data_IF_339160907842
#
_entry.id   IF_339160907842
#
_cell.length_a   1.000
_cell.length_b   1.000
_cell.length_c   1.000
_cell.angle_alpha   90.00
_cell.angle_beta   90.00
_cell.angle_gamma   90.00
#
_symmetry.space_group_name_H-M   'P 1'
#
loop_
_entity.id
_entity.type
_entity.pdbx_description
1 polymer ?
#
# COMPACT_ATOMS: atom_id res chain seq x y z
N UNK A 1 17.37 12.31 8.34
CA UNK A 1 18.69 11.93 8.00
C UNK A 1 19.83 12.47 8.34
N UNK A 2 20.92 12.04 7.69
CA UNK A 2 22.06 12.78 7.91
C UNK A 2 22.25 13.87 6.69
N UNK A 3 23.28 14.78 7.11
CA UNK A 3 23.04 15.43 6.25
C UNK A 3 24.62 16.72 6.36
N UNK A 4 25.71 15.83 5.48
CA UNK A 4 27.49 15.97 5.98
C UNK A 4 27.33 17.24 5.02
N UNK A 5 26.76 17.90 4.29
CA UNK A 5 27.12 19.11 3.40
C UNK A 5 26.95 20.31 4.69
N UNK A 6 26.12 19.75 5.11
CA UNK A 6 25.82 21.04 6.10
C UNK A 6 26.74 21.14 7.68
N UNK A 7 27.12 19.55 8.21
CA UNK A 7 27.44 19.38 9.32
C UNK A 7 28.46 18.77 9.36
N UNK A 8 29.64 19.22 8.23
CA UNK A 8 30.79 19.02 8.28
C UNK A 8 31.88 18.53 9.50
N UNK A 9 31.11 19.72 10.01
CA UNK A 9 32.37 20.00 11.73
C UNK A 9 31.59 19.59 12.62
N UNK A 10 30.35 19.28 12.54
CA UNK A 10 29.82 18.18 13.92
C UNK A 10 29.39 16.99 13.46
N UNK A 11 30.28 16.10 13.19
CA UNK A 11 30.84 14.37 12.78
C UNK A 11 31.72 14.39 13.93
N UNK A 12 31.24 12.90 14.53
CA UNK A 12 31.48 12.31 15.48
C UNK A 12 31.89 10.89 15.29
N UNK A 13 33.17 10.18 14.57
CA UNK A 13 33.63 9.01 14.65
C UNK A 13 34.06 8.42 16.02
N UNK A 14 33.04 7.28 16.41
CA UNK A 14 33.69 6.72 17.63
C UNK A 14 34.04 5.04 17.47
N UNK A 15 34.71 4.09 17.83
CA UNK A 15 34.64 3.22 17.70
C UNK A 15 34.71 1.91 18.85
N UNK A 16 33.22 2.18 19.50
CA UNK A 16 33.06 1.71 20.83
C UNK A 16 33.22 0.75 21.52
N UNK A 17 33.19 -0.74 20.54
CA UNK A 17 32.92 -1.92 20.92
C UNK A 17 33.68 -2.77 19.71
N UNK A 18 33.57 -3.70 20.18
CA UNK A 18 34.73 -4.95 18.65
C UNK A 18 33.50 -5.89 19.35
N UNK A 19 32.79 -6.61 17.53
CA UNK A 19 32.46 -7.58 17.50
C UNK A 19 33.16 -9.18 17.58
N UNK A 20 32.94 -10.50 17.72
CA UNK A 20 33.83 -11.33 16.73
C UNK A 20 32.41 -12.20 16.17
N UNK A 21 32.85 -12.48 14.77
CA UNK A 21 32.02 -13.24 14.23
C UNK A 21 32.30 -14.20 13.70
N UNK A 22 32.09 -15.48 13.16
CA UNK A 22 32.95 -17.34 12.66
C UNK A 22 34.84 -16.50 12.90
N UNK A 23 34.81 -16.22 14.32
CA UNK A 23 36.29 -16.26 14.70
C UNK A 23 36.85 -14.83 13.68
N UNK A 24 36.37 -13.76 13.24
CA UNK A 24 37.06 -12.68 12.91
C UNK A 24 36.62 -11.35 13.18
N UNK A 25 37.42 -10.80 13.66
CA UNK A 25 37.16 -9.22 14.74
C UNK A 25 36.78 -8.50 13.88
N UNK A 26 35.39 -7.83 14.50
CA UNK A 26 34.89 -6.45 13.31
C UNK A 26 34.79 -5.41 14.73
N UNK A 27 35.43 -4.32 14.16
CA UNK A 27 35.26 -2.75 14.45
C UNK A 27 34.15 -2.40 14.59
N UNK A 28 33.52 -1.90 15.53
CA UNK A 28 32.06 -1.69 15.70
C UNK A 28 32.43 0.23 15.52
N UNK A 29 32.14 0.60 14.57
CA UNK A 29 31.89 2.32 14.15
C UNK A 29 30.98 2.52 14.53
N UNK A 30 30.07 3.41 15.64
CA UNK A 30 29.48 4.57 15.82
C UNK A 30 29.80 5.89 15.02
N UNK A 31 28.77 6.27 13.88
CA UNK A 31 28.90 7.51 13.37
C UNK A 31 27.81 8.06 13.41
N UNK A 32 28.25 9.52 13.83
CA UNK A 32 27.07 10.75 14.36
C UNK A 32 27.57 11.71 13.25
N UNK A 33 26.58 12.30 12.93
CA UNK A 33 26.48 13.23 12.04
C UNK A 33 25.33 14.60 12.74
N UNK A 34 25.23 15.46 13.20
CA UNK A 34 24.44 16.22 13.81
C UNK A 34 23.71 15.30 15.20
N UNK A 35 22.46 15.26 15.10
CA UNK A 35 21.52 14.69 16.24
C UNK A 35 21.53 12.72 15.37
N UNK A 36 21.90 12.89 14.06
CA UNK A 36 21.29 11.31 13.40
C UNK A 36 22.75 10.11 13.53
N UNK A 37 22.93 9.58 14.33
CA UNK A 37 23.50 8.23 14.36
C UNK A 37 23.29 6.87 13.52
N UNK A 38 24.36 6.00 13.21
CA UNK A 38 24.24 4.58 13.02
C UNK A 38 25.25 3.92 13.48
N UNK A 39 25.21 2.80 12.79
CA UNK A 39 26.98 1.91 13.00
C UNK A 39 27.50 1.35 12.26
N UNK A 40 28.36 1.32 12.00
CA UNK A 40 28.98 0.14 10.71
C UNK A 40 30.29 -0.53 11.00
N UNK A 41 30.46 -1.83 10.66
CA UNK A 41 31.47 -3.02 11.36
C UNK A 41 32.25 -3.18 10.17
N UNK A 42 33.56 -3.08 10.44
CA UNK A 42 34.44 -3.56 9.65
C UNK A 42 35.67 -4.43 10.10
N UNK A 43 35.92 -4.76 9.45
CA UNK A 43 37.40 -5.75 9.67
C UNK A 43 38.40 -5.08 9.69
N UNK A 44 39.60 -4.97 10.09
CA UNK A 44 40.91 -4.27 10.34
C UNK A 44 41.12 -4.33 8.76
N UNK A 45 41.11 -6.01 7.98
CA UNK A 45 42.01 -5.57 6.54
C UNK A 45 40.78 -4.63 5.55
N UNK A 46 39.61 -4.19 5.84
CA UNK A 46 38.71 -3.18 4.72
C UNK A 46 39.67 -1.55 5.43
N UNK A 47 39.62 -1.51 6.45
CA UNK A 47 40.56 -0.29 6.85
C UNK A 47 42.14 -0.19 6.40
N UNK A 48 42.69 -1.25 6.04
CA UNK A 48 44.06 -1.36 5.41
C UNK A 48 43.98 -1.00 4.15
N UNK A 49 42.99 -1.73 3.03
CA UNK A 49 42.21 -1.24 1.91
C UNK A 49 41.89 0.16 1.86
N UNK A 50 41.58 0.74 2.41
CA UNK A 50 40.51 1.83 2.76
C UNK A 50 42.35 3.08 2.70
N UNK A 51 43.35 2.66 3.53
CA UNK A 51 44.44 3.53 3.93
C UNK A 51 45.11 3.12 2.77
N UNK A 52 45.41 1.99 1.97
CA UNK A 52 46.34 2.04 1.05
C UNK A 52 45.68 2.75 -0.31
N UNK A 53 44.03 2.82 -0.77
CA UNK A 53 43.60 3.94 -1.78
C UNK A 53 44.00 5.51 -1.34
N UNK A 54 44.04 5.83 -0.52
CA UNK A 54 43.82 7.12 0.12
C UNK A 54 45.60 7.30 -0.04
N UNK A 55 46.60 6.71 0.50
CA UNK A 55 47.68 7.10 0.54
C UNK A 55 48.05 6.99 -1.68
N UNK A 56 47.35 6.70 -2.03
CA UNK A 56 47.82 6.18 -3.44
C UNK A 56 47.18 7.39 -4.06
N UNK A 57 46.05 7.85 -4.01
CA UNK A 57 44.82 8.96 -5.13
C UNK A 57 44.86 10.29 -3.91
N UNK A 58 45.47 10.31 -2.71
CA UNK A 58 44.58 11.40 -1.74
C UNK A 58 46.05 12.24 -1.36
N UNK A 59 47.25 11.84 -0.73
CA UNK A 59 48.43 12.22 -0.79
C UNK A 59 48.19 11.35 1.23
N UNK A 60 47.18 11.04 1.67
CA UNK A 60 47.32 10.52 3.12
C UNK A 60 48.78 9.85 3.37
N UNK A 61 49.13 10.65 4.92
CA UNK A 61 50.49 10.07 5.28
C UNK A 61 50.47 8.16 5.72
N UNK A 62 51.22 7.74 4.86
CA UNK A 62 51.29 5.81 5.34
C UNK A 62 51.35 5.77 6.40
N UNK A 63 52.02 5.94 7.46
CA UNK A 63 52.40 5.79 8.48
C UNK A 63 51.08 5.76 9.89
N UNK A 64 50.06 6.58 9.32
CA UNK A 64 49.16 6.98 10.35
C UNK A 64 48.13 5.76 11.28
N UNK A 65 48.50 5.05 9.69
CA UNK A 65 47.39 3.34 9.95
C UNK A 65 48.18 2.32 10.88
N UNK A 66 47.65 2.34 12.52
CA UNK A 66 48.12 1.21 13.42
C UNK A 66 48.54 -0.12 12.40
N UNK A 67 49.76 -0.90 13.05
CA UNK A 67 50.28 -1.71 11.86
C UNK A 67 49.64 -3.40 12.41
N UNK A 68 49.71 -3.87 10.90
CA UNK A 68 49.41 -5.55 11.23
C UNK A 68 49.78 -6.40 11.60
N UNK A 69 49.27 -7.29 12.23
CA UNK A 69 50.20 -8.26 13.31
C UNK A 69 49.12 -9.59 13.27
N UNK A 70 50.35 -10.37 13.07
CA UNK A 70 49.89 -11.72 12.65
C UNK A 70 50.00 -12.95 13.44
N UNK A 71 50.64 -12.68 14.62
CA UNK A 71 50.25 -13.69 16.05
C UNK A 71 49.85 -12.84 16.63
N UNK A 72 48.80 -14.00 17.36
CA UNK A 72 47.80 -13.40 18.91
C UNK A 72 47.10 -12.26 18.48
N UNK A 73 46.82 -11.62 17.27
CA UNK A 73 45.92 -10.95 16.61
C UNK A 73 44.34 -10.64 17.75
N UNK A 74 44.18 -11.79 18.06
CA UNK A 74 42.75 -11.80 18.61
C UNK A 74 42.95 -11.86 20.06
N UNK A 75 44.07 -11.72 20.84
CA UNK A 75 44.33 -11.05 21.82
C UNK A 75 43.46 -9.75 22.50
N UNK A 76 42.49 -9.91 23.50
CA UNK A 76 41.79 -9.53 24.11
C UNK A 76 42.34 -7.59 23.86
N UNK A 77 43.56 -7.64 24.91
CA UNK A 77 44.41 -6.29 24.89
C UNK A 77 45.02 -5.92 23.89
N UNK A 78 45.21 -6.82 23.17
CA UNK A 78 45.43 -6.57 21.32
C UNK A 78 44.40 -5.50 21.14
N UNK A 79 43.26 -6.46 20.91
CA UNK A 79 42.04 -6.04 19.92
C UNK A 79 41.75 -4.67 20.06
N UNK A 80 41.64 -4.61 21.71
CA UNK A 80 41.09 -3.21 22.44
C UNK A 80 42.02 -1.90 22.05
N UNK A 81 43.23 -2.28 22.49
CA UNK A 81 44.57 -1.77 22.01
C UNK A 81 44.81 -0.93 20.51
N UNK A 82 44.27 -1.61 19.78
CA UNK A 82 43.86 -1.36 18.11
C UNK A 82 43.03 -0.86 17.82
N UNK A 83 41.51 -1.04 18.83
CA UNK A 83 40.43 -0.50 18.34
C UNK A 83 40.68 1.14 18.88
N UNK A 84 41.22 1.33 19.79
CA UNK A 84 41.15 3.25 20.20
C UNK A 84 42.15 3.90 19.31
N UNK A 85 43.74 2.71 18.75
CA UNK A 85 44.12 3.09 17.29
C UNK A 85 43.90 3.17 16.22
N UNK A 86 42.61 2.65 16.01
CA UNK A 86 41.61 2.91 14.65
C UNK A 86 40.64 4.51 14.61
N UNK A 87 40.32 4.25 16.08
CA UNK A 87 39.22 5.25 16.41
C UNK A 87 40.74 6.75 16.12
N UNK A 88 41.41 6.99 16.54
CA UNK A 88 42.35 8.07 16.33
C UNK A 88 42.50 8.11 14.58
N UNK A 89 43.29 7.20 13.82
CA UNK A 89 43.53 7.24 12.91
C UNK A 89 42.22 7.38 11.99
N UNK A 90 40.81 6.72 12.36
CA UNK A 90 39.43 7.26 11.33
C UNK A 90 39.25 9.22 11.24
N UNK A 91 39.40 9.12 13.27
CA UNK A 91 38.94 10.65 12.82
C UNK A 91 40.61 11.51 12.18
N UNK A 92 41.81 11.24 12.17
CA UNK A 92 42.57 12.26 11.63
C UNK A 92 42.43 12.28 9.93
N UNK A 93 42.26 10.72 9.88
CA UNK A 93 41.52 10.34 8.23
C UNK A 93 40.26 11.48 7.37
N UNK A 94 39.10 11.46 8.65
CA UNK A 94 37.98 12.23 8.44
C UNK A 94 38.24 13.86 8.14
N UNK A 95 38.88 14.41 9.58
CA UNK A 95 39.52 15.51 9.35
C UNK A 95 40.38 16.05 7.92
N UNK A 96 41.36 15.16 7.55
CA UNK A 96 42.26 15.41 6.52
C UNK A 96 41.35 15.72 5.13
N UNK A 97 40.21 15.09 5.01
CA UNK A 97 39.38 14.53 3.85
C UNK A 97 37.88 15.14 3.74
N UNK A 98 37.69 15.57 4.96
CA UNK A 98 36.50 15.95 4.75
C UNK A 98 36.04 16.84 3.87
N UNK A 99 36.96 17.76 3.32
CA UNK A 99 36.22 18.68 2.10
C UNK A 99 36.06 18.08 1.12
N UNK A 100 36.83 17.25 0.64
CA UNK A 100 36.91 16.53 -0.33
C UNK A 100 35.93 15.20 -0.99
N UNK A 101 35.61 14.81 0.95
CA UNK A 101 34.64 13.50 1.11
C UNK A 101 34.81 12.58 0.19
N UNK A 102 36.17 11.88 -0.06
CA UNK A 102 35.83 10.83 -1.42
C UNK A 102 34.93 9.73 -1.33
N UNK A 103 34.39 9.11 -2.38
CA UNK A 103 33.27 8.46 -2.20
C UNK A 103 34.12 6.68 -1.39
N UNK A 104 34.86 6.29 -1.41
CA UNK A 104 35.35 5.16 -0.40
C UNK A 104 35.48 5.17 0.47
N UNK A 105 35.89 6.87 1.08
CA UNK A 105 35.43 7.24 2.57
C UNK A 105 33.66 7.38 2.98
N UNK A 106 33.02 8.04 1.98
CA UNK A 106 31.19 7.46 1.88
C UNK A 106 30.77 6.18 2.26
N UNK A 107 31.43 5.38 1.36
CA UNK A 107 31.24 3.95 1.36
C UNK A 107 31.46 3.22 2.19
N UNK A 108 32.52 3.27 2.98
CA UNK A 108 33.16 2.78 4.48
C UNK A 108 32.50 3.06 5.73
N UNK A 109 31.93 4.12 5.54
CA UNK A 109 30.91 4.95 6.47
C UNK A 109 29.49 4.78 6.32
N UNK A 110 29.32 3.92 5.61
CA UNK A 110 28.00 3.53 4.69
C UNK A 110 27.00 5.21 4.44
N UNK A 111 27.77 6.28 4.27
CA UNK A 111 26.95 7.52 3.91
C UNK A 111 26.12 7.56 2.82
N UNK A 112 26.03 6.50 1.97
CA UNK A 112 25.28 6.70 0.79
C UNK A 112 23.46 5.74 1.71
N UNK A 113 23.84 5.19 2.54
CA UNK A 113 22.82 4.88 2.90
C UNK A 113 21.92 5.78 3.80
N UNK A 114 22.61 6.16 4.39
CA UNK A 114 21.92 7.24 5.72
C UNK A 114 22.12 8.98 5.41
N UNK A 115 23.10 8.87 4.57
CA UNK A 115 23.19 10.50 4.07
C UNK A 115 22.46 10.82 2.99
N UNK A 116 21.99 12.22 3.11
CA UNK A 116 20.96 12.82 2.01
C UNK A 116 21.73 12.78 0.58
N UNK A 117 22.81 12.92 0.70
CA UNK A 117 23.78 13.68 -0.74
C UNK A 117 24.00 12.61 -1.40
N UNK A 118 24.76 11.63 -0.64
CA UNK A 118 25.35 10.18 -0.93
C UNK A 118 24.08 9.10 -1.11
N UNK A 119 23.35 9.10 -0.40
CA UNK A 119 22.05 8.56 -1.14
C UNK A 119 21.61 8.42 -2.53
N UNK A 120 20.99 10.12 -2.70
CA UNK A 120 20.78 10.62 -3.57
C UNK A 120 21.58 10.60 -5.06
N UNK A 121 22.89 10.17 -4.70
CA UNK A 121 24.03 10.29 -5.55
C UNK A 121 23.72 8.55 -5.94
N UNK A 122 23.91 7.86 -5.34
CA UNK A 122 23.44 6.09 -5.42
C UNK A 122 22.40 5.53 -6.15
N UNK A 123 21.11 6.49 -5.91
CA UNK A 123 20.09 6.38 -6.42
C UNK A 123 20.15 6.73 -8.31
N UNK A 124 21.01 7.96 -8.16
CA UNK A 124 21.05 8.75 -9.96
C UNK A 124 21.83 7.62 -10.51
N UNK A 125 23.00 7.22 -10.10
CA UNK A 125 23.93 5.74 -10.66
C UNK A 125 22.96 5.16 -11.24
N UNK A 126 22.04 4.77 -9.87
CA UNK A 126 21.28 3.32 -10.15
C UNK A 126 20.48 3.55 -11.77
N UNK A 127 19.56 4.86 -11.41
CA UNK A 127 19.00 5.07 -12.96
C UNK A 127 19.59 5.29 -14.02
N UNK A 128 20.41 5.90 -13.78
CA UNK A 128 21.59 6.00 -14.93
C UNK A 128 22.01 4.77 -15.91
N UNK A 129 22.02 3.47 -15.02
CA UNK A 129 22.37 2.52 -15.57
C UNK A 129 21.18 1.39 -15.99
N UNK A 130 20.50 1.48 -14.90
CA UNK A 130 19.33 0.65 -14.91
C UNK A 130 17.99 1.51 -14.96
N UNK A 131 17.90 2.09 -15.41
CA UNK A 131 16.69 3.17 -15.37
C UNK A 131 15.90 2.62 -16.06
N UNK A 132 15.97 2.65 -17.59
CA UNK A 132 15.45 2.23 -19.06
C UNK A 132 14.82 0.82 -18.24
N UNK A 133 15.41 0.12 -17.86
CA UNK A 133 15.19 -1.41 -17.94
C UNK A 133 13.94 -1.77 -16.47
N UNK A 134 14.30 -1.02 -15.73
CA UNK A 134 13.62 -0.56 -14.43
C UNK A 134 11.92 -0.31 -15.11
N UNK A 135 12.11 1.03 -15.99
CA UNK A 135 10.78 1.34 -16.58
C UNK A 135 10.18 0.37 -17.42
N UNK A 136 10.62 -0.42 -18.00
CA UNK A 136 10.02 -1.47 -18.90
C UNK A 136 9.47 -2.58 -18.22
N UNK A 137 10.63 -3.03 -17.17
CA UNK A 137 10.19 -4.21 -16.42
C UNK A 137 9.10 -4.01 -15.20
N UNK A 138 8.97 -3.02 -14.68
CA UNK A 138 8.16 -2.64 -13.83
C UNK A 138 6.84 -2.46 -14.02
N UNK A 139 5.95 -3.67 -12.98
CA UNK A 139 4.27 -2.71 -12.78
C UNK A 139 4.72 -1.45 -11.99
N UNK A 140 5.21 -1.86 -10.66
CA UNK A 140 5.43 -0.62 -9.95
C UNK A 140 6.52 0.05 -9.23
N UNK A 141 7.07 0.82 -9.20
CA UNK A 141 8.58 0.98 -8.39
C UNK A 141 8.27 1.41 -7.12
N UNK A 142 8.84 0.86 -6.26
CA UNK A 142 8.78 0.92 -4.66
C UNK A 142 9.47 2.06 -4.19
N UNK A 143 9.18 2.99 -3.80
CA UNK A 143 10.14 4.10 -2.75
C UNK A 143 10.21 3.56 -1.04
N UNK A 144 10.96 3.42 -0.70
CA UNK A 144 10.97 3.55 0.95
C UNK A 144 11.37 5.53 1.18
N UNK A 145 10.42 5.89 2.20
CA UNK A 145 10.37 7.31 2.87
C UNK A 145 11.86 7.86 2.84
N UNK A 146 12.73 6.93 3.17
CA UNK A 146 13.93 7.49 3.28
C UNK A 146 14.85 8.12 1.66
N UNK A 147 14.34 7.58 0.85
CA UNK A 147 15.00 7.69 -0.58
C UNK A 147 14.03 9.10 -0.93
N UNK A 148 12.58 8.96 -0.49
CA UNK A 148 11.91 9.99 -1.13
C UNK A 148 12.50 11.33 -0.01
N UNK A 149 12.92 11.19 1.04
CA UNK A 149 13.07 12.30 1.71
C UNK A 149 14.49 12.83 1.44
N UNK A 150 15.20 12.16 1.20
CA UNK A 150 16.98 12.60 0.76
C UNK A 150 16.08 13.20 -0.85
N UNK A 151 15.70 13.18 -1.79
CA UNK A 151 15.40 13.95 -2.56
C UNK A 151 14.43 14.88 -2.39
N UNK A 152 13.34 15.19 -1.68
CA UNK A 152 12.65 16.30 -1.30
C UNK A 152 13.60 17.32 -0.33
N UNK A 153 14.81 17.09 0.38
CA UNK A 153 15.90 17.45 0.88
C UNK A 153 16.70 18.31 -0.44
N UNK A 154 16.81 17.24 -1.22
CA UNK A 154 17.60 18.10 -2.64
C UNK A 154 17.53 19.16 -3.02
N UNK A 155 15.64 18.91 -3.10
CA UNK A 155 15.22 19.69 -3.99
C UNK A 155 15.04 20.86 -3.26
N UNK A 156 15.19 21.12 -1.94
CA UNK A 156 15.43 22.75 -1.36
C UNK A 156 16.81 23.04 -1.78
N UNK A 157 17.75 22.84 -2.11
CA UNK A 157 19.12 23.24 -2.44
C UNK A 157 19.58 23.43 -3.61
N UNK A 158 20.43 25.01 -3.75
CA UNK A 158 21.20 24.26 -5.05
C UNK A 158 22.18 23.27 -5.56
N UNK A 159 22.23 23.38 -6.51
CA UNK A 159 23.52 22.23 -7.04
C UNK A 159 25.15 22.08 -5.88
N UNK A 160 24.95 21.10 -4.91
CA UNK A 160 26.04 20.86 -4.10
C UNK A 160 27.31 20.92 -4.78
N UNK A 161 28.37 21.35 -3.75
CA UNK A 161 29.85 21.33 -4.47
C UNK A 161 30.30 20.04 -4.51
N UNK A 162 29.78 18.81 -3.67
CA UNK A 162 30.05 17.63 -3.66
C UNK A 162 29.19 16.41 -4.75
N UNK A 163 28.35 17.33 -5.37
CA UNK A 163 27.80 16.97 -6.55
C UNK A 163 29.13 16.63 -7.52
N UNK A 164 29.56 15.35 -7.85
CA UNK A 164 30.24 14.96 -8.73
C UNK A 164 30.26 15.48 -10.04
N UNK A 165 31.60 15.70 -10.62
CA UNK A 165 31.51 16.51 -12.08
C UNK A 165 31.12 15.24 -12.87
N UNK A 166 30.80 13.77 -12.79
CA UNK A 166 30.89 13.07 -13.52
C UNK A 166 29.30 12.76 -13.66
N UNK A 167 28.50 13.17 -15.04
CA UNK A 167 27.58 12.88 -15.58
C UNK A 167 26.34 11.92 -14.78
N UNK A 168 27.03 10.66 -14.44
CA UNK A 168 26.65 9.44 -14.30
C UNK A 168 25.58 9.80 -12.57
N UNK A 169 26.24 10.92 -11.53
CA UNK A 169 25.71 11.08 -10.46
C UNK A 169 24.74 12.04 -10.38
N UNK A 170 24.84 12.67 -11.53
CA UNK A 170 23.40 14.32 -11.81
C UNK A 170 22.65 13.28 -11.48
N UNK A 171 21.72 14.35 -10.27
CA UNK A 171 20.05 14.39 -9.79
C UNK A 171 19.37 14.33 -10.97
N UNK A 172 19.60 15.21 -12.23
CA UNK A 172 18.87 14.89 -13.66
C UNK A 172 17.98 13.47 -13.49
N UNK A 173 19.20 12.57 -13.59
CA UNK A 173 18.55 11.33 -13.74
C UNK A 173 17.50 10.61 -12.85
N UNK A 174 17.30 11.17 -11.86
CA UNK A 174 16.31 11.15 -10.76
C UNK A 174 15.01 11.49 -11.01
N UNK A 175 15.26 12.76 -11.68
CA UNK A 175 14.32 13.78 -12.08
C UNK A 175 13.81 13.15 -13.42
N UNK A 176 14.46 12.54 -13.72
CA UNK A 176 13.96 11.45 -15.60
C UNK A 176 13.10 10.63 -15.33
N UNK A 177 14.21 9.72 -14.67
CA UNK A 177 12.89 8.75 -13.69
C UNK A 177 11.57 8.89 -13.13
N UNK A 178 11.95 9.78 -12.03
CA UNK A 178 10.37 10.17 -11.17
C UNK A 178 9.56 10.34 -12.69
N UNK A 179 9.89 11.44 -12.97
CA UNK A 179 9.09 11.87 -14.28
C UNK A 179 8.51 10.53 -14.87
N UNK A 180 8.80 10.01 -15.31
CA UNK A 180 8.77 8.74 -16.20
C UNK A 180 7.67 7.81 -15.44
N UNK A 181 7.71 7.79 -14.41
CA UNK A 181 6.74 6.38 -13.73
C UNK A 181 5.41 7.13 -13.62
N UNK A 182 5.03 5.75 -14.15
CA UNK A 182 3.81 5.09 -14.33
C UNK A 182 2.74 4.71 -12.97
N UNK A 183 3.77 4.12 -12.19
CA UNK A 183 3.05 3.28 -10.97
C UNK A 183 4.03 3.64 -9.67
N UNK A 184 4.06 4.08 -8.59
CA UNK A 184 4.24 4.26 -7.61
C UNK A 184 3.47 4.00 -6.14
N UNK A 185 4.78 3.14 -5.70
CA UNK A 185 4.57 2.91 -4.16
C UNK A 185 5.74 3.32 -3.23
N UNK A 186 4.92 4.12 -2.39
CA UNK A 186 5.56 4.64 -0.90
C UNK A 186 5.42 3.35 -0.17
N UNK A 187 5.79 2.83 0.18
CA UNK A 187 5.60 2.16 1.87
C UNK A 187 6.79 2.02 3.09
N UNK A 188 5.80 2.83 4.28
CA UNK A 188 6.35 2.62 5.15
C UNK A 188 6.60 1.87 6.24
N UNK A 189 7.65 2.42 7.03
CA UNK A 189 7.71 1.16 8.47
C UNK A 189 7.23 2.21 9.78
N UNK A 190 7.76 1.46 10.87
CA UNK A 190 7.71 1.34 12.09
C UNK A 190 8.69 1.77 12.61
N UNK A 191 9.77 0.77 12.43
CA UNK A 191 10.84 0.75 13.11
C UNK A 191 12.09 1.77 12.73
N UNK A 192 13.03 1.56 13.45
CA UNK A 192 14.36 2.54 13.22
C UNK A 192 14.92 2.05 11.92
N UNK A 193 15.60 2.83 10.75
CA UNK A 193 16.05 2.32 9.47
C UNK A 193 17.50 1.56 9.71
N UNK A 194 17.52 -0.02 9.55
CA UNK A 194 18.69 -0.28 9.47
C UNK A 194 19.52 -0.22 11.25
N UNK A 195 20.56 -0.03 11.18
CA UNK A 195 21.53 0.56 12.86
C UNK A 195 21.71 2.01 12.92
N UNK A 196 20.40 2.59 12.36
CA UNK A 196 20.52 4.30 12.71
C UNK A 196 19.28 4.32 13.40
N UNK A 197 19.19 5.77 14.16
CA UNK A 197 17.56 5.72 14.90
C UNK A 197 16.94 6.98 14.13
N UNK A 198 16.89 6.49 12.90
CA UNK A 198 16.17 7.29 12.10
C UNK A 198 15.00 6.74 11.79
N UNK A 199 13.96 7.25 11.89
CA UNK A 199 12.69 6.83 11.93
C UNK A 199 12.05 7.49 10.06
N UNK A 200 11.80 6.13 9.44
CA UNK A 200 11.32 6.48 8.28
C UNK A 200 9.86 7.30 8.18
N UNK A 201 8.79 6.99 9.16
CA UNK A 201 7.40 7.55 9.55
C UNK A 201 7.66 9.09 10.26
N UNK A 202 8.94 9.25 10.34
CA UNK A 202 8.77 10.94 10.66
C UNK A 202 9.15 11.86 9.91
N UNK A 203 9.72 11.03 8.42
CA UNK A 203 10.33 11.99 7.50
C UNK A 203 9.21 12.75 6.76
N UNK A 204 9.42 13.98 6.60
CA UNK A 204 8.40 14.40 5.75
C UNK A 204 9.07 14.72 4.25
N UNK A 205 7.93 14.48 3.49
CA UNK A 205 8.24 14.16 2.00
C UNK A 205 7.56 15.19 0.94
N UNK A 206 7.98 15.10 -0.36
CA UNK A 206 6.96 15.66 -1.61
C UNK A 206 7.61 14.60 -2.28
N UNK A 207 6.39 15.10 -3.63
CA UNK A 207 5.94 13.92 -4.39
C UNK A 207 5.99 15.00 -5.98
N UNK A 208 6.10 15.95 -5.68
CA UNK A 208 6.26 16.91 -7.22
C UNK A 208 6.57 16.34 -8.28
N UNK A 209 7.85 15.74 -8.21
CA UNK A 209 9.12 15.09 -8.72
C UNK A 209 8.04 13.95 -9.56
N UNK A 210 6.99 13.64 -9.62
CA UNK A 210 6.15 12.54 -10.47
C UNK A 210 4.90 12.88 -11.48
N UNK A 211 5.54 12.97 -12.17
CA UNK A 211 4.38 14.16 -13.06
C UNK A 211 3.43 13.15 -14.08
N UNK A 212 3.54 11.63 -14.05
CA UNK A 212 2.72 10.84 -14.71
C UNK A 212 2.37 9.85 -14.40
N UNK A 213 2.50 9.64 -12.90
CA UNK A 213 2.14 8.17 -11.99
C UNK A 213 0.43 8.44 -12.27
N UNK A 214 -0.28 7.14 -12.73
CA UNK A 214 -1.27 6.85 -12.64
C UNK A 214 -1.70 6.11 -11.42
N UNK A 215 -1.09 5.05 -10.95
CA UNK A 215 -1.45 4.26 -9.78
C UNK A 215 -0.32 4.24 -8.83
N UNK A 216 -0.87 5.35 -7.61
CA UNK A 216 -0.07 5.45 -6.61
C UNK A 216 -0.83 4.92 -5.27
N UNK A 217 0.45 4.46 -4.51
CA UNK A 217 -0.08 3.32 -3.20
C UNK A 217 1.13 4.16 -2.49
N UNK A 218 0.12 3.70 -0.84
CA UNK A 218 0.92 4.57 -0.10
C UNK A 218 0.67 3.40 1.16
N UNK A 219 1.27 2.79 1.49
CA UNK A 219 1.45 1.59 2.65
C UNK A 219 2.19 2.09 3.94
N UNK A 220 1.80 1.91 4.85
CA UNK A 220 2.19 1.89 6.22
C UNK A 220 3.21 3.51 6.25
N UNK A 221 2.74 4.20 5.19
CA UNK A 221 3.82 5.79 5.27
C UNK A 221 2.23 6.85 6.01
N UNK A 222 2.45 7.61 7.50
CA UNK A 222 1.47 8.68 7.87
C UNK A 222 1.33 9.73 6.73
N UNK A 223 -0.03 9.80 6.18
CA UNK A 223 -0.25 10.63 5.32
C UNK A 223 0.07 11.65 5.15
N UNK A 224 -0.01 12.60 7.08
CA UNK A 224 -0.03 13.74 7.08
C UNK A 224 1.88 14.31 7.07
N UNK A 225 2.62 13.46 6.76
CA UNK A 225 4.11 13.52 6.22
C UNK A 225 4.28 13.80 5.16
N UNK A 226 3.61 13.92 4.06
CA UNK A 226 3.33 14.54 2.67
C UNK A 226 2.85 15.85 2.47
N UNK A 227 3.64 16.65 1.96
CA UNK A 227 3.54 18.07 2.27
C UNK A 227 3.39 19.06 0.80
N UNK A 228 3.56 17.88 -0.19
CA UNK A 228 3.42 18.64 -1.66
C UNK A 228 3.48 17.64 -2.36
N UNK A 229 2.16 17.37 -3.15
CA UNK A 229 1.91 16.24 -4.05
C UNK A 229 1.76 16.17 -5.46
N UNK A 230 2.32 17.93 -5.96
CA UNK A 230 2.18 18.20 -7.23
C UNK A 230 1.20 17.73 -7.99
N UNK A 231 1.64 17.54 -9.20
CA UNK A 231 0.58 17.27 -10.07
C UNK A 231 -0.32 15.67 -9.91
N UNK A 232 0.00 15.14 -8.93
CA UNK A 232 -0.64 13.46 -8.92
C UNK A 232 -2.30 13.54 -9.00
N UNK A 233 -2.57 14.96 -8.31
CA UNK A 233 -4.42 14.88 -8.74
C UNK A 233 -5.09 14.66 -9.38
N UNK A 234 -4.28 15.29 -10.47
CA UNK A 234 -4.65 15.51 -11.84
C UNK A 234 -3.90 14.29 -12.99
N UNK A 235 -3.72 13.41 -12.46
CA UNK A 235 -2.58 11.80 -13.45
C UNK A 235 -3.27 10.52 -12.35
N UNK A 236 -3.49 10.75 -11.58
CA UNK A 236 -3.67 9.24 -10.23
C UNK A 236 -5.10 8.95 -11.14
N UNK A 237 -5.41 7.91 -11.44
CA UNK A 237 -6.38 7.11 -11.83
C UNK A 237 -7.17 6.08 -10.35
N UNK A 238 -5.65 5.34 -10.17
CA UNK A 238 -5.69 4.12 -9.09
C UNK A 238 -5.44 5.01 -7.90
N UNK A 239 -5.98 5.47 -6.66
CA UNK A 239 -5.24 5.79 -5.15
C UNK A 239 -5.99 4.41 -4.20
N UNK A 240 -4.27 3.96 -3.66
CA UNK A 240 -4.57 3.05 -2.67
C UNK A 240 -3.42 3.38 -1.39
N UNK A 241 -4.74 3.86 -0.43
CA UNK A 241 -3.81 4.30 0.85
C UNK A 241 -4.46 3.52 2.37
N UNK A 242 -3.03 2.47 2.64
CA UNK A 242 -3.80 0.78 3.77
C UNK A 242 -2.18 1.53 4.78
N UNK A 243 -2.95 0.64 5.74
CA UNK A 243 -2.29 0.94 6.92
C UNK A 243 -1.58 1.86 7.76
N UNK A 244 -2.51 3.10 7.20
CA UNK A 244 -1.89 4.29 7.90
C UNK A 244 -2.28 5.09 9.03
N UNK A 245 -3.57 4.26 9.45
CA UNK A 245 -4.07 4.51 10.58
C UNK A 245 -5.27 5.50 10.34
N UNK A 246 -5.25 6.24 9.20
CA UNK A 246 -6.29 7.22 8.44
C UNK A 246 -7.66 6.88 9.60
N UNK A 247 -8.11 8.27 9.86
CA UNK A 247 -9.50 8.11 10.40
C UNK A 247 -10.72 8.72 9.67
N UNK A 248 -10.05 9.64 8.81
CA UNK A 248 -10.91 10.51 7.98
C UNK A 248 -10.85 10.47 7.04
N UNK A 249 -11.40 10.93 5.52
CA UNK A 249 -10.42 11.23 4.17
C UNK A 249 -9.74 12.90 3.88
N UNK A 250 -10.99 13.18 4.44
CA UNK A 250 -10.15 14.44 4.87
C UNK A 250 -8.38 15.41 5.05
N UNK A 251 -8.14 13.86 5.66
CA UNK A 251 -6.63 13.59 6.04
C UNK A 251 -5.76 13.32 5.04
N UNK A 252 -6.23 12.85 3.99
CA UNK A 252 -5.81 11.92 2.58
C UNK A 252 -6.13 13.06 1.56
N UNK A 253 -7.26 13.96 1.56
CA UNK A 253 -7.60 14.54 0.49
C UNK A 253 -6.62 15.97 0.34
N UNK A 254 -6.86 16.44 1.74
CA UNK A 254 -5.85 17.25 1.98
C UNK A 254 -4.29 17.24 3.00
N UNK A 255 -4.06 16.55 2.63
CA UNK A 255 -2.68 16.22 3.91
C UNK A 255 -1.54 17.02 3.49
N UNK A 256 -1.67 18.07 3.06
CA UNK A 256 -0.71 18.48 2.54
C UNK A 256 -1.10 20.20 3.79
N UNK A 257 -2.75 20.32 3.79
CA UNK A 257 -2.97 21.58 4.87
C UNK A 257 -2.95 21.50 6.09
N UNK A 258 -1.96 22.54 6.97
CA UNK A 258 -1.98 22.50 8.30
C UNK A 258 -3.86 22.19 9.36
N UNK A 259 -4.64 23.22 8.62
CA UNK A 259 -6.04 22.68 9.05
C UNK A 259 -7.25 22.08 8.10
N UNK A 260 -6.68 20.91 8.23
CA UNK A 260 -7.69 20.04 7.25
C UNK A 260 -9.71 20.30 7.60
N UNK A 261 -9.81 21.22 7.15
CA UNK A 261 -11.44 21.36 7.31
C UNK A 261 -11.82 21.55 5.73
N UNK A 262 -13.21 20.62 5.48
CA UNK A 262 -13.76 20.62 3.87
C UNK A 262 -13.88 21.78 3.81
N UNK A 263 -14.35 22.61 4.49
CA UNK A 263 -14.77 24.30 4.19
C UNK A 263 -13.86 24.88 3.58
N UNK A 264 -12.72 25.02 3.95
CA UNK A 264 -11.48 25.72 3.54
C UNK A 264 -11.19 24.77 2.08
N UNK A 265 -11.48 23.97 1.99
CA UNK A 265 -11.17 23.01 0.26
C UNK A 265 -11.77 23.99 -0.89
N UNK A 266 -10.49 23.47 -2.12
CA UNK A 266 -10.86 24.26 -3.14
C UNK A 266 -10.51 23.61 -4.07
N UNK A 267 -10.84 23.91 -5.64
CA UNK A 267 -10.40 22.90 -6.99
C UNK A 267 -8.85 22.15 -6.96
N UNK A 268 -7.93 22.95 -6.56
CA UNK A 268 -7.04 22.41 -5.83
C UNK A 268 -6.82 20.74 -4.85
N UNK A 269 -7.09 20.78 -4.18
CA UNK A 269 -7.62 19.31 -3.70
C UNK A 269 -8.34 18.62 -4.28
N UNK A 270 -8.73 18.98 -5.13
CA UNK A 270 -9.91 17.47 -6.06
C UNK A 270 -9.04 16.77 -7.18
N UNK A 271 -9.22 15.19 -6.86
CA UNK A 271 -8.81 14.39 -7.30
C UNK A 271 -9.12 14.22 -8.36
N UNK A 272 -9.19 14.72 -9.61
CA UNK A 272 -9.72 14.57 -10.90
C UNK A 272 -9.93 13.53 -11.94
N UNK A 273 -8.80 12.57 -11.52
CA UNK A 273 -9.14 11.15 -12.07
C UNK A 273 -9.36 10.26 -11.82
N UNK A 274 -9.27 10.44 -10.20
CA UNK A 274 -9.60 9.17 -9.67
C UNK A 274 -10.56 8.24 -9.71
N UNK A 275 -10.40 7.23 -10.32
CA UNK A 275 -11.44 5.67 -10.74
C UNK A 275 -11.80 4.75 -9.37
N UNK A 276 -10.96 4.98 -8.97
CA UNK A 276 -10.36 3.44 -7.82
C UNK A 276 -9.71 4.22 -6.57
N UNK A 277 -10.38 3.60 -5.57
CA UNK A 277 -10.24 4.72 -4.29
C UNK A 277 -10.03 3.20 -3.66
N UNK A 278 -8.71 2.95 -2.76
CA UNK A 278 -8.51 1.50 -1.89
C UNK A 278 -8.43 1.96 -0.57
N UNK A 279 -9.28 2.25 0.24
CA UNK A 279 -8.63 3.06 2.02
C UNK A 279 -8.52 1.54 2.67
N UNK A 280 -8.76 0.77 2.65
CA UNK A 280 -8.69 -0.78 3.44
C UNK A 280 -7.83 -0.73 4.53
N UNK A 281 -7.87 -1.63 5.72
CA UNK A 281 -7.12 -1.73 7.10
C UNK A 281 -6.61 -0.34 7.52
N UNK A 282 -7.16 0.74 7.42
CA UNK A 282 -7.44 2.02 8.08
C UNK A 282 -7.99 1.87 9.27
N UNK A 283 -8.68 3.37 10.28
CA UNK A 283 -9.56 3.26 11.38
C UNK A 283 -10.75 4.47 10.94
N UNK A 284 -11.16 4.28 9.68
CA UNK A 284 -12.49 4.73 9.60
C UNK A 284 -13.70 4.44 10.02
N UNK A 285 -13.66 5.47 10.19
CA UNK A 285 -15.14 5.27 11.45
C UNK A 285 -16.23 5.68 10.37
N UNK A 286 -16.64 6.91 9.66
CA UNK A 286 -17.40 7.44 8.75
C UNK A 286 -16.85 7.92 7.38
N UNK A 287 -17.47 7.42 6.16
CA UNK A 287 -17.12 8.40 5.06
C UNK A 287 -17.34 9.78 5.45
N UNK A 288 -16.91 11.09 5.39
CA UNK A 288 -16.80 11.79 5.57
C UNK A 288 -17.14 12.64 4.14
N UNK A 289 -17.59 14.21 4.21
CA UNK A 289 -18.03 15.12 3.46
C UNK A 289 -16.67 15.04 2.18
N UNK A 290 -15.70 14.77 2.64
CA UNK A 290 -14.47 15.11 2.03
C UNK A 290 -14.60 14.53 0.89
N UNK A 291 -14.84 13.26 0.74
CA UNK A 291 -15.19 12.25 0.05
C UNK A 291 -15.70 12.80 -1.26
N UNK A 292 -16.60 13.65 -1.49
CA UNK A 292 -16.67 15.22 -2.89
C UNK A 292 -15.61 15.21 -3.57
N UNK A 293 -13.91 15.29 -2.81
CA UNK A 293 -13.26 16.15 -3.77
C UNK A 293 -12.19 14.65 -4.48
N UNK A 294 -13.24 13.62 -4.56
CA UNK A 294 -12.75 12.69 -5.69
C UNK A 294 -14.54 12.50 -6.27
N UNK A 295 -14.79 13.03 -7.29
CA UNK A 295 -15.73 13.09 -7.92
C UNK A 295 -16.26 12.29 -8.84
N UNK A 296 -14.90 11.67 -9.23
CA UNK A 296 -14.80 10.52 -10.40
C UNK A 296 -14.98 8.78 -9.65
N UNK A 297 -14.75 8.54 -9.07
CA UNK A 297 -14.86 7.39 -8.25
C UNK A 297 -16.62 6.56 -8.87
N UNK A 298 -15.88 5.44 -9.41
CA UNK A 298 -16.55 4.42 -9.64
C UNK A 298 -16.63 3.17 -8.53
N UNK A 299 -15.06 2.77 -8.10
CA UNK A 299 -15.05 1.66 -7.39
C UNK A 299 -14.15 1.90 -5.88
N UNK A 300 -15.04 2.16 -4.64
CA UNK A 300 -14.74 2.54 -3.64
C UNK A 300 -14.22 1.08 -2.86
N UNK A 301 -13.37 0.29 -2.33
CA UNK A 301 -12.72 0.04 -1.27
C UNK A 301 -12.22 0.60 0.29
N UNK A 302 -13.34 0.06 1.02
CA UNK A 302 -12.90 0.37 2.80
C UNK A 302 -13.25 -0.59 3.61
N UNK A 303 -12.53 -2.00 2.92
CA UNK A 303 -12.39 -3.24 3.84
C UNK A 303 -11.49 -3.19 5.07
N UNK A 304 -12.12 -3.75 6.21
CA UNK A 304 -11.27 -3.99 7.57
C UNK A 304 -11.28 -2.45 7.68
N UNK A 305 -12.27 -1.66 8.25
CA UNK A 305 -12.07 -0.83 9.12
C UNK A 305 -13.37 -0.33 9.52
N UNK A 306 -13.45 0.61 10.41
CA UNK A 306 -14.76 0.80 11.72
C UNK A 306 -16.21 1.34 11.33
N UNK A 307 -15.86 1.23 9.70
CA UNK A 307 -17.52 1.81 9.65
C UNK A 307 -19.09 0.91 10.22
N UNK A 308 -19.78 1.73 10.98
CA UNK A 308 -20.88 1.21 11.01
C UNK A 308 -22.42 1.62 10.53
N UNK A 309 -22.40 2.88 9.44
CA UNK A 309 -23.12 3.30 8.40
C UNK A 309 -22.47 3.48 7.09
N UNK A 310 -22.95 3.95 6.26
CA UNK A 310 -22.88 4.13 4.67
C UNK A 310 -22.93 5.51 4.85
N UNK A 311 -22.29 6.57 5.16
CA UNK A 311 -22.96 8.27 4.76
C UNK A 311 -21.87 8.56 3.96
N UNK A 312 -22.31 9.58 3.27
CA UNK A 312 -21.58 10.55 2.36
C UNK A 312 -21.87 9.70 0.62
N UNK A 313 -22.00 8.83 0.53
CA UNK A 313 -21.90 8.21 -1.07
C UNK A 313 -22.59 8.69 -1.70
N UNK A 314 -24.55 9.28 -1.49
CA UNK A 314 -24.71 10.35 -2.45
C UNK A 314 -23.69 11.57 -3.06
N UNK A 315 -22.30 11.69 -2.68
CA UNK A 315 -21.50 12.82 -3.48
C UNK A 315 -20.95 11.55 -4.32
N UNK A 316 -21.23 10.72 -4.86
CA UNK A 316 -20.49 9.88 -5.65
C UNK A 316 -21.09 9.78 -6.61
N UNK A 317 -21.56 10.08 -7.65
CA UNK A 317 -22.38 9.94 -8.72
C UNK A 317 -22.00 9.04 -9.50
N UNK A 318 -20.95 8.32 -9.69
CA UNK A 318 -20.21 7.17 -10.63
C UNK A 318 -20.43 5.73 -9.71
N UNK A 319 -20.65 6.20 -8.64
CA UNK A 319 -20.39 5.26 -7.83
C UNK A 319 -21.08 3.80 -7.93
N UNK A 320 -20.29 2.86 -8.52
CA UNK A 320 -20.66 1.68 -9.51
C UNK A 320 -20.46 0.20 -8.35
N UNK A 321 -18.69 0.01 -7.55
CA UNK A 321 -18.93 -0.83 -6.53
C UNK A 321 -18.36 -0.25 -4.74
N UNK A 322 -18.77 -1.04 -4.36
CA UNK A 322 -18.73 -0.66 -2.82
C UNK A 322 -18.17 -1.81 -2.09
N UNK A 323 -16.62 -1.76 -1.52
CA UNK A 323 -16.37 -2.88 -0.75
C UNK A 323 -16.32 -2.60 0.53
N UNK A 324 -16.96 -3.24 1.52
CA UNK A 324 -17.33 -2.73 3.23
C UNK A 324 -17.12 -4.07 3.87
N UNK A 325 -15.95 -5.22 3.41
CA UNK A 325 -15.91 -6.39 4.15
C UNK A 325 -15.53 -6.07 5.48
N UNK A 326 -15.53 -6.78 6.35
CA UNK A 326 -15.38 -6.90 8.05
C UNK A 326 -15.13 -5.26 8.72
N UNK A 327 -16.22 -5.03 8.68
CA UNK A 327 -16.49 -3.69 9.50
C UNK A 327 -17.27 -4.33 10.56
N UNK A 328 -17.92 -2.90 10.70
CA UNK A 328 -19.44 -2.78 12.25
C UNK A 328 -20.61 -2.47 11.95
N UNK A 329 -21.16 -3.10 10.93
CA UNK A 329 -22.48 -2.97 10.34
C UNK A 329 -23.08 -4.02 11.18
N UNK A 330 -24.50 -3.76 11.55
CA UNK A 330 -25.15 -4.50 12.24
C UNK A 330 -26.89 -4.26 11.62
N UNK A 331 -26.93 -3.08 10.86
CA UNK A 331 -28.47 -3.15 10.17
C UNK A 331 -27.39 -1.56 8.79
N UNK A 332 -28.48 -1.63 8.04
CA UNK A 332 -28.49 -1.04 6.94
C UNK A 332 -30.18 -0.09 6.62
N UNK A 333 -30.03 1.42 6.54
CA UNK A 333 -31.34 1.57 6.94
C UNK A 333 -32.29 1.57 5.15
N UNK A 334 -33.64 0.93 5.52
CA UNK A 334 -34.47 0.87 4.69
C UNK A 334 -34.51 1.16 2.95
N UNK A 335 -34.07 2.98 3.11
CA UNK A 335 -33.65 3.85 1.88
C UNK A 335 -32.38 3.47 1.48
N UNK A 336 -31.56 2.90 1.46
CA UNK A 336 -30.24 2.44 0.89
C UNK A 336 -30.49 3.12 -0.76
N UNK A 337 -31.31 2.53 -1.12
CA UNK A 337 -32.17 2.91 -2.69
C UNK A 337 -31.38 4.19 -2.95
N UNK A 338 -32.07 4.96 -1.87
CA UNK A 338 -31.85 7.12 -2.37
C UNK A 338 -30.63 6.74 -2.44
N UNK A 339 -29.57 6.59 -1.51
CA UNK A 339 -27.93 6.63 -1.72
C UNK A 339 -27.24 5.71 -2.57
N UNK A 340 -27.77 4.52 -3.01
CA UNK A 340 -26.96 3.84 -3.51
C UNK A 340 -27.42 3.36 -5.32
N UNK A 341 -27.96 4.88 -5.85
CA UNK A 341 -29.04 3.80 -7.20
C UNK A 341 -28.06 3.73 -7.84
N UNK A 342 -26.90 3.65 -8.37
CA UNK A 342 -25.88 3.15 -9.65
C UNK A 342 -25.55 1.77 -9.34
N UNK A 343 -25.17 1.68 -7.69
CA UNK A 343 -24.73 0.36 -7.17
C UNK A 343 -24.72 -0.78 -8.21
N UNK A 344 -23.85 -1.61 -8.56
CA UNK A 344 -24.00 -2.90 -9.07
C UNK A 344 -23.18 -3.90 -8.37
N UNK A 345 -22.52 -3.43 -7.58
CA UNK A 345 -21.81 -4.94 -6.55
C UNK A 345 -21.78 -4.01 -5.28
N UNK A 346 -21.76 -4.56 -4.62
CA UNK A 346 -21.76 -4.84 -3.10
C UNK A 346 -21.06 -6.00 -2.31
N UNK A 347 -19.84 -5.76 -1.27
CA UNK A 347 -19.51 -6.72 -0.50
C UNK A 347 -19.95 -5.96 0.94
N UNK A 348 -20.60 -6.67 1.81
CA UNK A 348 -20.13 -6.73 3.10
C UNK A 348 -20.14 -7.56 4.01
N UNK A 349 -19.34 -8.45 3.67
CA UNK A 349 -18.86 -10.08 4.18
C UNK A 349 -18.12 -9.57 5.67
N UNK A 350 -18.31 -10.50 6.17
CA UNK A 350 -17.73 -10.35 7.39
C UNK A 350 -18.10 -8.99 8.44
N UNK A 351 -19.48 -9.06 8.24
CA UNK A 351 -20.23 -7.84 9.46
C UNK A 351 -20.92 -8.65 10.51
N UNK A 352 -22.21 -7.95 10.87
CA UNK A 352 -23.21 -9.04 11.52
C UNK A 352 -24.56 -7.78 11.61
N UNK A 353 -24.58 -7.90 10.22
CA UNK A 353 -25.86 -7.58 8.97
C UNK A 353 -27.24 -9.06 9.90
N UNK A 354 -27.82 -8.78 9.83
CA UNK A 354 -29.22 -9.86 10.47
C UNK A 354 -30.43 -9.67 9.12
N UNK A 355 -30.35 -9.18 8.36
CA UNK A 355 -31.50 -8.42 7.44
C UNK A 355 -30.70 -8.18 5.96
N UNK A 356 -31.94 -8.13 4.90
CA UNK A 356 -31.45 -8.35 3.51
C UNK A 356 -32.69 -7.07 2.89
N UNK A 357 -33.25 -6.18 3.75
CA UNK A 357 -34.69 -5.52 3.77
C UNK A 357 -33.87 -4.27 2.91
N UNK A 358 -32.85 -3.96 3.71
CA UNK A 358 -32.38 -2.81 2.86
C UNK A 358 -32.08 -2.55 1.22
N UNK A 359 -31.75 -3.96 0.94
CA UNK A 359 -31.47 -4.30 -0.63
C UNK A 359 -32.16 -4.45 -1.72
N UNK A 360 -33.91 -4.38 -1.43
CA UNK A 360 -34.99 -4.74 -2.10
C UNK A 360 -35.50 -3.64 -2.87
N UNK A 361 -34.83 -2.52 -3.09
CA UNK A 361 -34.97 -1.55 -3.64
C UNK A 361 -33.73 -1.37 -4.66
N UNK A 362 -32.75 -1.89 -5.27
CA UNK A 362 -31.24 -1.86 -5.58
C UNK A 362 -31.35 -2.45 -6.69
N UNK A 363 -32.35 -1.68 -8.15
CA UNK A 363 -32.84 -2.89 -8.95
C UNK A 363 -31.59 -3.41 -9.80
N UNK A 364 -30.68 -2.10 -10.07
CA UNK A 364 -29.40 -2.46 -10.61
C UNK A 364 -28.51 -3.31 -10.31
N UNK A 365 -28.21 -4.00 -9.06
CA UNK A 365 -27.50 -4.56 -8.00
C UNK A 365 -27.30 -6.27 -9.09
N UNK A 366 -26.37 -6.40 -9.01
CA UNK A 366 -25.64 -7.23 -9.87
C UNK A 366 -24.80 -8.87 -9.01
N UNK A 367 -24.39 -8.05 -8.07
CA UNK A 367 -23.52 -8.97 -7.23
C UNK A 367 -23.60 -8.45 -5.53
N UNK A 368 -24.13 -8.77 -4.29
CA UNK A 368 -24.19 -9.05 -3.02
C UNK A 368 -23.14 -10.45 -2.57
N UNK A 369 -22.38 -9.64 -1.45
CA UNK A 369 -21.47 -10.64 -1.09
C UNK A 369 -22.25 -10.13 0.47
N UNK A 370 -22.73 -10.99 1.23
CA UNK A 370 -22.84 -11.13 2.76
C UNK A 370 -22.69 -11.91 3.06
N UNK A 371 -21.65 -12.99 3.11
CA UNK A 371 -20.74 -14.13 4.01
C UNK A 371 -20.74 -13.53 4.74
N UNK A 372 -20.50 -14.59 5.86
CA UNK A 372 -20.32 -14.47 7.56
C UNK A 372 -20.81 -13.16 7.95
N UNK A 373 -22.28 -13.22 7.88
CA UNK A 373 -22.90 -12.24 8.92
C UNK A 373 -23.89 -13.32 9.36
N UNK A 374 -24.83 -12.42 10.02
CA UNK A 374 -25.97 -13.22 11.03
C UNK A 374 -27.43 -13.36 10.60
N UNK A 375 -27.93 -13.46 9.20
CA UNK A 375 -28.84 -13.78 8.64
C UNK A 375 -29.12 -14.92 8.74
N UNK A 376 -29.99 -15.02 9.79
CA UNK A 376 -30.59 -16.60 10.32
C UNK A 376 -31.99 -16.81 9.50
N UNK A 377 -32.84 -16.32 9.28
CA UNK A 377 -34.14 -16.32 8.48
C UNK A 377 -34.27 -16.83 6.78
N UNK A 378 -34.42 -17.59 6.34
CA UNK A 378 -34.45 -17.79 5.30
C UNK A 378 -35.55 -16.97 4.19
N UNK A 379 -36.54 -16.49 5.42
CA UNK A 379 -37.21 -15.12 4.62
C UNK A 379 -36.81 -13.89 4.31
N UNK A 380 -36.20 -13.75 4.77
CA UNK A 380 -34.55 -12.58 4.10
C UNK A 380 -34.12 -12.35 2.44
N UNK A 381 -34.09 -13.69 2.29
CA UNK A 381 -34.31 -14.03 0.84
C UNK A 381 -35.23 -13.37 -0.30
N UNK A 382 -36.41 -13.32 0.78
CA UNK A 382 -37.39 -12.86 -0.19
C UNK A 382 -37.62 -11.13 -0.64
N UNK A 383 -36.72 -10.43 -0.01
CA UNK A 383 -36.37 -9.08 0.14
C UNK A 383 -35.73 -9.12 -1.12
N UNK A 384 -34.40 -10.07 -1.54
CA UNK A 384 -33.72 -9.69 -2.88
C UNK A 384 -34.02 -10.72 -4.29
N UNK A 385 -34.85 -11.81 -4.23
CA UNK A 385 -35.27 -12.06 -5.02
C UNK A 385 -35.93 -11.80 -5.96
N UNK A 386 -36.54 -10.43 -5.98
CA UNK A 386 -37.43 -9.67 -7.07
C UNK A 386 -36.11 -8.93 -7.80
N UNK A 387 -35.20 -8.46 -7.29
CA UNK A 387 -34.20 -8.11 -7.80
C UNK A 387 -33.75 -8.18 -9.38
N UNK A 388 -33.86 -7.65 -10.85
CA UNK A 388 -34.32 -8.11 -11.92
C UNK A 388 -32.61 -8.34 -12.59
N UNK A 389 -31.71 -7.49 -12.13
CA UNK A 389 -30.36 -7.84 -12.42
C UNK A 389 -29.49 -9.06 -11.52
N UNK A 390 -29.81 -9.27 -10.66
CA UNK A 390 -29.05 -9.80 -9.14
C UNK A 390 -28.61 -11.17 -9.93
N UNK A 391 -27.42 -11.41 -9.60
CA UNK A 391 -26.86 -12.86 -10.56
C UNK A 391 -26.02 -13.31 -9.63
N UNK A 392 -25.15 -12.56 -8.85
CA UNK A 392 -24.33 -13.16 -7.62
C UNK A 392 -24.24 -12.89 -6.38
N UNK A 393 -24.68 -13.92 -5.58
CA UNK A 393 -25.15 -14.29 -4.18
C UNK A 393 -24.27 -15.03 -3.28
N UNK A 394 -23.74 -13.95 -2.26
CA UNK A 394 -22.65 -14.90 -1.77
C UNK A 394 -23.24 -14.91 -0.13
N UNK A 395 -23.62 -16.08 0.98
CA UNK A 395 -24.55 -16.52 2.23
C UNK A 395 -23.80 -17.17 2.75
N UNK A 396 -22.64 -17.57 2.37
CA UNK A 396 -22.04 -18.92 3.30
C UNK A 396 -21.60 -18.34 4.81
N UNK A 397 -21.75 -18.48 5.59
CA UNK A 397 -21.09 -18.65 6.76
C UNK A 397 -22.12 -17.52 7.59
N UNK A 398 -23.17 -17.75 6.88
CA UNK A 398 -24.34 -17.14 8.06
C UNK A 398 -25.32 -18.27 8.59
N UNK A 399 -25.75 -18.48 9.87
CA UNK A 399 -26.74 -19.38 10.05
C UNK A 399 -27.76 -19.94 9.64
N UNK A 400 -28.49 -19.17 8.32
CA UNK A 400 -29.46 -19.21 7.55
C UNK A 400 -28.61 -20.78 6.15
N UNK A 401 -27.12 -20.69 6.21
CA UNK A 401 -26.67 -21.13 5.30
C UNK A 401 -26.29 -23.10 5.78
N UNK A 402 -26.62 -22.90 7.26
CA UNK A 402 -26.45 -24.54 7.99
C UNK A 402 -28.07 -25.23 7.94
N UNK A 403 -29.54 -24.50 7.18
CA UNK A 403 -30.63 -25.30 7.14
C UNK A 403 -30.48 -26.51 5.76
N UNK A 404 -31.53 -27.61 6.25
CA UNK A 404 -31.52 -28.22 5.46
C UNK A 404 -32.80 -27.93 4.21
N UNK A 405 -31.81 -28.32 3.35
CA UNK A 405 -32.10 -28.14 1.69
C UNK A 405 -31.83 -25.99 1.23
N UNK A 406 -31.08 -25.96 2.29
CA UNK A 406 -30.70 -24.45 2.03
C UNK A 406 -30.15 -23.78 0.30
N UNK A 407 -29.89 -24.30 -0.25
CA UNK A 407 -29.57 -23.98 -1.63
C UNK A 407 -30.86 -23.77 -2.22
N UNK A 408 -31.34 -24.98 -2.36
CA UNK A 408 -32.70 -24.76 -2.94
C UNK A 408 -34.08 -23.49 -2.41
N UNK A 409 -33.74 -23.48 -1.29
CA UNK A 409 -34.84 -22.61 -0.39
C UNK A 409 -34.31 -21.38 -0.74
N UNK A 410 -33.11 -21.13 -0.74
CA UNK A 410 -32.50 -19.46 -1.37
C UNK A 410 -33.16 -19.23 -2.61
N UNK A 411 -32.70 -20.18 -3.63
CA UNK A 411 -33.14 -19.97 -5.02
C UNK A 411 -34.73 -20.32 -5.35
N UNK A 412 -35.59 -20.44 -4.40
CA UNK A 412 -37.07 -20.48 -4.72
C UNK A 412 -37.32 -18.91 -5.11
N UNK A 413 -37.24 -17.96 -4.02
CA UNK A 413 -38.06 -16.67 -4.07
C UNK A 413 -37.44 -16.19 -5.73
N UNK A 414 -36.17 -16.51 -6.12
CA UNK A 414 -35.86 -15.96 -7.79
C UNK A 414 -36.87 -16.80 -8.78
N UNK A 415 -37.38 -17.57 -8.43
CA UNK A 415 -38.45 -18.54 -9.49
C UNK A 415 -37.92 -19.15 -10.91
N UNK A 416 -38.39 -17.97 -11.83
CA UNK A 416 -37.73 -18.38 -12.69
C UNK A 416 -36.16 -18.05 -13.18
N UNK A 417 -35.99 -17.05 -12.35
CA UNK A 417 -34.40 -16.42 -12.56
C UNK A 417 -33.50 -17.57 -11.92
N UNK A 418 -34.04 -18.63 -11.17
CA UNK A 418 -33.50 -19.39 -10.29
C UNK A 418 -31.85 -19.80 -10.98
N UNK A 419 -31.97 -19.79 -11.91
CA UNK A 419 -30.89 -20.47 -13.48
C UNK A 419 -30.03 -19.64 -13.49
N UNK A 420 -30.19 -18.21 -13.18
CA UNK A 420 -29.26 -16.92 -13.77
C UNK A 420 -28.25 -16.92 -11.99
N UNK A 421 -29.05 -17.42 -10.82
CA UNK A 421 -28.17 -17.43 -10.10
C UNK A 421 -26.95 -17.75 -9.72
N UNK A 422 -25.56 -17.76 -9.45
CA UNK A 422 -24.87 -18.54 -8.88
C UNK A 422 -24.33 -17.88 -7.35
N UNK A 423 -25.15 -18.91 -6.58
CA UNK A 423 -25.18 -19.13 -5.07
C UNK A 423 -24.10 -19.48 -4.86
N UNK A 424 -23.29 -18.80 -4.01
CA UNK A 424 -21.94 -19.37 -3.03
C UNK A 424 -20.84 -19.76 -3.80
N UNK A 425 -20.56 -18.66 -5.26
CA UNK A 425 -19.76 -19.25 -6.79
C UNK A 425 -20.32 -20.36 -7.49
N UNK A 426 -21.43 -21.27 -6.76
CA UNK A 426 -21.76 -22.37 -7.59
C UNK A 426 -23.30 -22.02 -8.30
N UNK A 427 -23.08 -22.08 -9.51
CA UNK A 427 -25.03 -22.28 -10.66
C UNK A 427 -25.41 -23.53 -9.95
N UNK A 428 -26.64 -23.41 -9.76
CA UNK A 428 -27.77 -24.34 -9.80
C UNK A 428 -27.07 -25.27 -10.75
N UNK A 429 -27.53 -27.03 -9.99
CA UNK A 429 -27.68 -28.13 -10.90
C UNK A 429 -29.07 -28.17 -11.26
N UNK A 430 -29.17 -29.12 -12.01
CA UNK A 430 -30.30 -29.45 -12.78
C UNK A 430 -31.37 -29.86 -11.70
N UNK A 431 -31.03 -30.98 -11.10
CA UNK A 431 -32.03 -31.54 -9.61
C UNK A 431 -32.39 -30.06 -8.91
N UNK A 432 -31.44 -29.11 -7.93
CA UNK A 432 -31.93 -28.26 -7.46
C UNK A 432 -33.02 -27.10 -8.07
N UNK A 433 -33.18 -26.68 -9.65
CA UNK A 433 -33.92 -26.37 -10.29
C UNK A 433 -35.16 -27.13 -10.68
N UNK A 434 -35.11 -28.67 -10.96
CA UNK A 434 -36.34 -29.11 -10.76
C UNK A 434 -37.23 -29.47 -9.68
N UNK A 435 -36.08 -29.24 -8.53
CA UNK A 435 -36.63 -28.89 -7.22
C UNK A 435 -37.16 -28.15 -7.02
N UNK A 436 -36.52 -26.59 -7.12
CA UNK A 436 -37.66 -25.45 -6.97
C UNK A 436 -38.69 -24.87 -8.15
N UNK A 437 -38.69 -25.95 -9.71
CA UNK A 437 -39.82 -25.37 -10.47
C UNK A 437 -40.80 -26.38 -9.57
N UNK A 438 -41.04 -27.81 -9.21
CA UNK A 438 -42.26 -28.33 -8.39
C UNK A 438 -42.91 -27.77 -6.92
N UNK A 439 -41.55 -26.74 -6.26
CA UNK A 439 -41.94 -26.03 -5.16
C UNK A 439 -42.66 -24.73 -5.69
N UNK A 440 -42.36 -24.07 -6.96
CA UNK A 440 -43.11 -23.25 -7.29
C UNK A 440 -44.27 -23.42 -7.86
N UNK A 441 -44.46 -24.61 -8.31
CA UNK A 441 -46.16 -25.45 -9.02
C UNK A 441 -47.00 -25.35 -7.96
N UNK A 442 -46.53 -26.17 -6.71
CA UNK A 442 -47.25 -26.76 -5.38
C UNK A 442 -47.58 -25.18 -4.78
N UNK A 443 -46.93 -23.44 -4.91
CA UNK A 443 -46.79 -22.92 -4.29
C UNK A 443 -48.39 -21.91 -4.98
N UNK A 444 -48.75 -21.77 -6.28
CA UNK A 444 -49.25 -21.50 -7.30
C UNK A 444 -50.64 -22.31 -7.25
N UNK A 445 -50.45 -23.55 -7.04
CA UNK A 445 -51.61 -24.43 -6.84
C UNK A 445 -52.25 -24.20 -5.42
N UNK A 446 -51.74 -24.07 -4.71
CA UNK A 446 -52.01 -23.27 -2.95
C UNK A 446 -52.86 -22.10 -3.07
N UNK A 447 -52.01 -21.08 -3.86
CA UNK A 447 -52.56 -19.78 -3.85
C UNK A 447 -53.99 -19.58 -5.14
N UNK A 448 -54.46 -20.88 -5.96
CA UNK A 448 -55.54 -20.96 -6.66
C UNK A 448 -55.18 -20.37 -7.52
N UNK A 449 -54.35 -20.01 -8.09
CA UNK A 449 -54.24 -20.10 -9.80
C UNK A 449 -53.70 -21.15 -10.21
N UNK A 450 -54.74 -21.30 -11.54
CA UNK A 450 -54.62 -22.71 -12.15
C UNK A 450 -53.23 -22.36 -13.03
N UNK A 451 -51.94 -23.07 -13.08
CA UNK A 451 -51.15 -23.16 -13.88
C UNK A 451 -51.22 -23.28 -15.06
N UNK A 452 -51.05 -22.21 -15.76
CA UNK A 452 -51.28 -22.26 -17.26
C UNK A 452 -50.24 -22.87 -18.09
N UNK A 453 -50.64 -23.90 -18.78
CA UNK A 453 -49.24 -24.87 -19.37
C UNK A 453 -49.47 -24.73 -20.78
N UNK A 454 -48.51 -23.64 -21.05
CA UNK A 454 -47.96 -23.28 -23.05
C UNK A 454 -47.90 -24.67 -23.08
N UNK A 455 -47.40 -24.78 -24.33
CA UNK A 455 -47.07 -26.39 -25.22
C UNK A 455 -45.17 -26.56 -25.03
N UNK A 456 -44.80 -25.54 -24.36
CA UNK A 456 -42.78 -25.73 -23.98
C UNK A 456 -42.62 -26.96 -22.89
N UNK A 457 -43.59 -27.52 -22.55
CA UNK A 457 -43.24 -27.43 -20.70
C UNK A 457 -43.11 -29.58 -20.92
N UNK A 458 -43.52 -29.86 -22.39
CA UNK A 458 -43.31 -31.18 -22.20
C UNK A 458 -42.00 -31.95 -21.85
N UNK A 459 -41.62 -32.87 -20.78
CA UNK A 459 -40.45 -33.52 -20.81
C UNK A 459 -40.35 -33.97 -21.80
N UNK A 460 -39.16 -34.42 -22.57
CA UNK A 460 -38.23 -35.27 -24.20
C UNK A 460 -38.42 -36.96 -23.51
N UNK A 461 -39.27 -37.42 -23.91
CA UNK A 461 -39.45 -39.04 -22.90
C UNK A 461 -39.23 -39.37 -24.74
N UNK A 462 -38.09 -39.53 -25.76
CA UNK A 462 -38.22 -40.43 -26.44
C UNK A 462 -38.33 -42.15 -26.50
N UNK A 463 -39.33 -42.55 -26.43
CA UNK A 463 -39.40 -44.10 -26.39
C UNK A 463 -39.20 -44.37 -27.54
N UNK A 464 -38.54 -44.70 -28.15
CA UNK A 464 -37.99 -45.02 -29.34
C UNK A 464 -39.03 -46.70 -29.27
N UNK A 465 -39.89 -46.59 -30.26
CA UNK A 465 -40.55 -47.99 -30.56
C UNK A 465 -39.97 -48.43 -31.67
N UNK A 466 -39.18 -49.87 -31.85
CA UNK A 466 -38.49 -50.04 -33.16
C UNK A 466 -40.02 -51.21 -34.05
N UNK A 467 -39.91 -51.02 -35.19
CA UNK A 467 -40.82 -51.43 -35.99
C UNK A 467 -39.93 -52.57 -37.04
N UNK A 468 -41.18 -53.58 -37.00
CA UNK A 468 -40.61 -54.90 -37.61
C UNK A 468 -40.67 -54.56 -39.35
#
# INVERSE_FOLDING_TARGET
>A
MACLLLNQENVHLKIPSVDTVDGVTYYCIEVAIASIKWTVKHRYSTFAALHDSFVSKYCVEKDILPPKKLIGNKCEVFVEKRRQSLEIYLNAVYNYLKKAMPRELALFLDLHEYDIYFLVQSMALEFFVTGDTLLQASTSYKFNPIQLYAISERLKQPCPLLEVVDKEYAFSHVLDFNSRLISLTIEGNSEPYKTSNIYPSALSIELSTFKNVQYLTIDRYPVDKIYNMGNLRDTVTTLKVTNTKLRNIVELAMCEEVHKNIENANDSHVWMKVTHLDLSDNRIEVIDEAIKLLPQIECLTLNNNHLSEISNVTLLPRLSQLYLASNNFTYLPDDLHTRLGYIVYIDLSQNKLTSLASFSKLYSLEGLDVSCNRIEKIEEVKHIGHLPCLENLRLTGNPVSTIVDYRVKVLEPFGKRAADICLDNEKPNQKELDTVSVHQALRIAREGKSPSFTASDAPLFSAEVPSI
#
